data_IF_697675591877
#
_entry.id   IF_697675591877
#
_cell.length_a   1.000
_cell.length_b   1.000
_cell.length_c   1.000
_cell.angle_alpha   90.00
_cell.angle_beta   90.00
_cell.angle_gamma   90.00
#
_symmetry.space_group_name_H-M   'P 1'
#
loop_
_entity.id
_entity.type
_entity.pdbx_description
1 polymer ?
#
# COMPACT_ATOMS: atom_id res chain seq x y z
N UNK A 1 -51.56 -0.26 -24.97
CA UNK A 1 -51.14 0.90 -26.60
C UNK A 1 -49.78 1.07 -26.62
N UNK A 2 -49.15 -0.28 -26.94
CA UNK A 2 -47.75 -0.01 -27.53
C UNK A 2 -47.53 -1.36 -28.86
N UNK A 3 -48.29 -0.72 -30.29
CA UNK A 3 -47.71 -1.75 -30.69
C UNK A 3 -48.14 -0.46 -32.23
N UNK A 4 -47.52 -0.27 -32.91
CA UNK A 4 -46.83 0.16 -34.04
C UNK A 4 -45.80 1.01 -34.75
N UNK A 5 -44.86 0.62 -34.56
CA UNK A 5 -43.01 1.32 -35.31
C UNK A 5 -42.42 0.43 -36.06
N UNK A 6 -42.75 -0.93 -36.86
CA UNK A 6 -42.13 -1.83 -37.31
C UNK A 6 -42.36 -2.26 -38.48
N UNK A 7 -42.90 -0.87 -39.46
CA UNK A 7 -43.06 -1.35 -40.46
C UNK A 7 -42.75 -0.27 -41.34
N UNK A 8 -41.14 0.37 -42.01
CA UNK A 8 -40.78 0.81 -43.15
C UNK A 8 -39.50 0.70 -43.05
N UNK A 9 -38.56 -0.33 -44.20
CA UNK A 9 -37.50 0.02 -44.56
C UNK A 9 -37.37 -1.18 -45.13
N UNK A 10 -38.09 -1.67 -45.98
CA UNK A 10 -37.42 -2.72 -47.46
C UNK A 10 -37.09 -1.72 -48.07
N UNK A 11 -35.42 -1.74 -48.47
CA UNK A 11 -35.16 -1.38 -49.85
C UNK A 11 -34.03 -2.58 -50.27
N UNK A 12 -34.11 -3.10 -51.47
CA UNK A 12 -33.29 -4.06 -51.85
C UNK A 12 -31.95 -4.34 -52.59
N UNK A 13 -31.21 -4.57 -52.33
CA UNK A 13 -29.90 -4.93 -53.49
C UNK A 13 -28.30 -5.15 -52.94
N UNK A 14 -28.04 -5.08 -52.35
CA UNK A 14 -26.27 -4.82 -52.01
C UNK A 14 -25.53 -6.17 -51.86
N UNK A 15 -24.83 -6.33 -52.52
CA UNK A 15 -23.97 -7.66 -53.08
C UNK A 15 -23.56 -7.79 -51.34
N UNK A 16 -23.10 -9.58 -51.00
CA UNK A 16 -22.47 -9.99 -50.37
C UNK A 16 -21.43 -9.41 -49.98
N UNK A 17 -20.67 -8.58 -49.05
CA UNK A 17 -19.60 -8.00 -48.44
C UNK A 17 -18.80 -9.49 -48.15
N UNK A 18 -17.52 -9.82 -48.84
CA UNK A 18 -16.64 -10.91 -48.14
C UNK A 18 -16.43 -10.72 -46.92
N UNK A 19 -15.84 -11.64 -46.10
CA UNK A 19 -15.41 -11.85 -44.50
C UNK A 19 -13.88 -11.08 -44.51
N UNK A 20 -13.68 -10.06 -44.03
CA UNK A 20 -12.55 -9.90 -43.85
C UNK A 20 -11.66 -10.52 -42.72
N UNK A 21 -10.65 -11.34 -43.22
CA UNK A 21 -9.51 -11.98 -43.08
C UNK A 21 -8.91 -11.23 -42.29
N UNK A 22 -8.99 -11.33 -40.65
CA UNK A 22 -8.03 -10.84 -39.83
C UNK A 22 -7.22 -11.24 -39.52
N UNK A 23 -5.64 -11.40 -40.35
CA UNK A 23 -4.35 -11.83 -40.41
C UNK A 23 -4.05 -10.52 -40.70
N UNK A 24 -3.72 -9.34 -39.77
CA UNK A 24 -2.49 -8.73 -40.10
C UNK A 24 -1.74 -9.13 -38.54
N UNK A 25 -0.42 -9.63 -39.01
CA UNK A 25 0.41 -9.84 -37.95
C UNK A 25 0.98 -8.97 -37.40
N UNK A 26 0.32 -8.79 -36.15
CA UNK A 26 0.96 -8.08 -35.05
C UNK A 26 2.86 -8.40 -35.31
N UNK A 27 3.55 -7.65 -36.01
CA UNK A 27 4.85 -7.94 -35.71
C UNK A 27 5.61 -7.28 -34.60
N UNK A 28 5.46 -8.26 -33.20
CA UNK A 28 6.33 -7.40 -32.07
C UNK A 28 7.70 -7.41 -32.56
N UNK A 29 8.03 -6.41 -32.01
CA UNK A 29 9.76 -6.26 -32.31
C UNK A 29 10.40 -6.97 -31.50
N UNK A 30 11.25 -7.72 -31.51
CA UNK A 30 12.06 -8.41 -31.35
C UNK A 30 12.76 -7.77 -30.23
N UNK A 31 13.05 -7.68 -28.73
CA UNK A 31 13.52 -6.60 -28.07
C UNK A 31 14.87 -7.27 -28.07
N UNK A 32 15.64 -6.30 -27.80
CA UNK A 32 17.04 -6.89 -28.12
C UNK A 32 17.70 -7.81 -26.69
N UNK A 33 18.35 -8.45 -26.71
CA UNK A 33 18.26 -9.19 -25.03
C UNK A 33 19.44 -8.73 -24.63
N UNK A 34 20.34 -7.60 -25.45
CA UNK A 34 21.44 -7.10 -24.68
C UNK A 34 21.08 -5.73 -24.16
N UNK A 35 19.73 -5.11 -24.07
CA UNK A 35 19.79 -4.01 -23.26
C UNK A 35 19.46 -4.37 -21.71
N UNK A 36 20.15 -3.87 -20.81
CA UNK A 36 19.94 -4.19 -19.23
C UNK A 36 18.14 -3.68 -19.47
N UNK A 37 17.64 -4.66 -18.93
CA UNK A 37 16.16 -4.58 -18.54
C UNK A 37 16.24 -3.29 -17.73
N UNK A 38 15.27 -2.39 -18.33
CA UNK A 38 14.64 -1.35 -17.44
C UNK A 38 13.87 -2.19 -15.88
N UNK A 39 14.60 -1.49 -15.35
CA UNK A 39 13.41 -1.58 -13.92
C UNK A 39 11.98 -1.73 -14.33
N UNK A 40 11.22 -2.75 -13.82
CA UNK A 40 9.72 -2.34 -13.55
C UNK A 40 9.73 -1.09 -12.72
N UNK A 41 8.07 -0.43 -12.57
CA UNK A 41 7.62 0.59 -11.66
C UNK A 41 7.41 -0.42 -10.48
N UNK A 42 6.67 -1.49 -10.56
CA UNK A 42 6.71 -2.62 -9.21
C UNK A 42 8.32 -2.68 -8.62
N UNK A 43 9.55 -2.86 -9.16
CA UNK A 43 10.76 -3.22 -9.03
C UNK A 43 11.06 -1.95 -8.04
N UNK A 44 11.51 -1.00 -8.52
CA UNK A 44 11.56 0.46 -7.80
C UNK A 44 10.41 1.04 -6.90
N UNK A 45 9.24 0.68 -6.85
CA UNK A 45 8.31 0.90 -5.88
C UNK A 45 9.36 -0.53 -4.44
N UNK A 46 9.47 -1.00 -5.35
CA UNK A 46 9.27 -2.62 -3.84
C UNK A 46 10.98 -2.18 -3.38
N UNK A 47 11.64 -1.51 -4.26
CA UNK A 47 13.51 -0.99 -3.74
C UNK A 47 13.14 0.06 -2.15
N UNK A 48 12.05 0.86 -2.77
CA UNK A 48 11.94 2.00 -1.60
C UNK A 48 11.16 1.51 -0.65
N UNK A 49 10.10 0.71 -0.74
CA UNK A 49 9.39 -0.46 0.31
C UNK A 49 10.41 -1.13 1.19
N UNK A 50 11.19 -1.73 0.48
CA UNK A 50 12.65 -2.53 0.96
C UNK A 50 13.83 -1.62 2.20
N UNK A 51 13.97 -0.28 1.71
CA UNK A 51 14.37 0.98 2.23
C UNK A 51 13.37 1.90 3.05
N UNK A 52 12.13 1.34 2.96
CA UNK A 52 11.41 2.30 4.05
C UNK A 52 11.72 1.57 5.49
N UNK A 53 11.53 3.01 6.59
CA UNK A 53 11.37 2.40 8.23
C UNK A 53 10.55 3.07 8.93
N UNK A 54 10.06 4.65 8.08
CA UNK A 54 8.97 5.31 8.89
C UNK A 54 8.11 4.90 7.89
N UNK A 55 6.78 4.53 8.66
CA UNK A 55 5.46 4.50 7.77
C UNK A 55 3.94 5.50 8.83
N UNK A 56 3.74 6.46 8.30
CA UNK A 56 2.45 7.19 8.46
C UNK A 56 1.34 7.06 8.19
N UNK A 57 0.04 6.78 9.38
CA UNK A 57 -1.28 6.72 9.02
C UNK A 57 -1.34 7.56 9.49
N UNK A 58 -2.51 8.48 8.38
CA UNK A 58 -3.20 9.64 9.00
C UNK A 58 -4.57 9.35 8.74
N UNK A 59 -5.73 10.12 9.11
CA UNK A 59 -6.84 10.38 8.10
C UNK A 59 -7.09 12.07 7.30
N UNK A 60 -7.88 12.14 7.14
CA UNK A 60 -8.08 13.25 6.11
C UNK A 60 -8.03 14.95 7.17
N UNK A 61 -7.84 14.98 7.65
CA UNK A 61 -7.81 15.61 8.64
C UNK A 61 -8.65 16.84 8.71
N UNK A 62 -9.91 16.55 8.32
CA UNK A 62 -10.88 17.53 7.93
C UNK A 62 -10.87 18.58 9.06
N UNK A 63 -11.67 18.04 10.52
CA UNK A 63 -11.63 18.94 12.04
C UNK A 63 -10.81 19.86 12.02
N UNK A 64 -9.51 19.66 11.41
CA UNK A 64 -8.11 20.48 11.62
C UNK A 64 -8.06 21.60 10.44
N UNK A 65 -8.11 20.77 9.13
CA UNK A 65 -8.23 21.58 7.87
C UNK A 65 -6.54 21.71 7.42
N UNK A 66 -5.48 21.00 7.64
CA UNK A 66 -4.44 21.07 7.64
C UNK A 66 -3.59 19.76 6.93
N UNK A 67 -4.38 19.28 6.23
CA UNK A 67 -3.48 18.04 5.55
C UNK A 67 -2.96 18.13 4.61
N UNK A 68 -2.85 19.13 4.38
CA UNK A 68 -1.73 19.35 3.02
C UNK A 68 -0.53 20.22 3.78
N UNK A 69 -0.21 20.96 4.27
CA UNK A 69 0.61 21.20 5.41
C UNK A 69 1.37 19.84 6.61
N UNK A 70 0.21 19.33 7.02
CA UNK A 70 0.41 17.97 7.51
C UNK A 70 1.49 17.09 7.10
N UNK A 71 1.26 16.98 5.32
CA UNK A 71 1.93 15.81 4.78
C UNK A 71 3.17 16.53 4.28
N UNK A 72 3.38 17.68 3.92
CA UNK A 72 4.70 18.48 3.64
C UNK A 72 5.45 18.53 5.22
N UNK A 73 4.96 18.56 6.18
CA UNK A 73 5.74 18.52 7.65
C UNK A 73 5.89 17.14 7.25
N UNK A 74 5.53 16.28 8.06
CA UNK A 74 5.85 14.42 8.14
C UNK A 74 6.51 14.06 6.77
N UNK A 75 6.71 14.34 5.70
CA UNK A 75 7.86 13.91 4.96
C UNK A 75 8.86 14.33 4.83
N UNK A 76 9.19 16.18 5.19
CA UNK A 76 10.57 16.64 5.51
C UNK A 76 10.60 16.05 6.77
N UNK A 77 9.99 14.90 7.67
CA UNK A 77 10.07 14.48 8.78
C UNK A 77 11.27 13.51 8.52
N UNK A 78 10.96 13.13 6.98
CA UNK A 78 11.31 11.54 6.70
C UNK A 78 10.17 10.28 7.04
N UNK A 79 9.05 10.80 6.40
CA UNK A 79 8.35 9.23 6.42
C UNK A 79 8.54 9.06 5.35
N UNK A 80 8.81 7.67 4.82
CA UNK A 80 9.08 6.62 3.95
C UNK A 80 7.80 6.08 2.63
N UNK A 81 6.88 6.66 3.89
CA UNK A 81 5.35 5.67 3.47
C UNK A 81 4.62 6.99 4.29
N UNK A 82 3.25 7.20 3.26
CA UNK A 82 2.11 7.61 3.90
C UNK A 82 1.00 7.12 3.78
N UNK A 83 0.36 6.79 3.75
CA UNK A 83 -1.20 5.79 4.54
C UNK A 83 -2.70 7.14 4.70
N UNK A 84 -3.22 6.99 3.66
CA UNK A 84 -4.93 7.83 3.95
C UNK A 84 -5.62 6.54 4.78
N UNK A 85 -6.28 6.35 5.99
CA UNK A 85 -7.25 5.33 6.22
C UNK A 85 -8.32 6.70 6.99
N UNK A 86 -9.01 6.99 6.41
CA UNK A 86 -10.43 7.76 6.86
C UNK A 86 -11.73 7.03 6.23
N UNK A 87 -12.25 6.12 7.33
CA UNK A 87 -13.67 5.62 7.75
C UNK A 87 -14.60 6.47 7.39
N UNK A 88 -14.46 7.46 7.42
CA UNK A 88 -15.50 8.26 7.73
C UNK A 88 -15.90 9.06 6.53
N UNK A 89 -15.14 9.38 5.70
CA UNK A 89 -15.23 10.33 4.83
C UNK A 89 -15.83 9.54 3.56
N UNK A 90 -16.85 10.80 2.42
CA UNK A 90 -17.28 10.19 1.23
C UNK A 90 -16.34 9.80 0.37
N UNK A 91 -16.74 9.21 -0.96
CA UNK A 91 -16.06 8.72 -2.30
C UNK A 91 -14.67 9.94 -2.64
N UNK A 92 -15.53 11.07 -2.65
CA UNK A 92 -15.12 12.30 -3.19
C UNK A 92 -14.02 13.29 -2.76
N UNK A 93 -14.47 13.04 -1.43
CA UNK A 93 -13.46 13.45 -0.32
C UNK A 93 -12.05 12.62 -0.04
N UNK A 94 -12.15 11.50 -0.09
CA UNK A 94 -10.94 10.67 0.37
C UNK A 94 -10.04 10.57 -1.36
N UNK A 95 -10.69 10.62 -2.89
CA UNK A 95 -9.89 10.52 -3.94
C UNK A 95 -9.40 11.96 -3.89
N UNK A 96 -9.71 13.23 -3.38
CA UNK A 96 -9.20 14.40 -3.21
C UNK A 96 -7.85 14.48 -2.32
N UNK A 97 -8.03 14.03 -1.14
CA UNK A 97 -7.15 13.79 -0.10
C UNK A 97 -6.30 12.90 -0.44
N UNK A 98 -5.97 11.76 -1.89
CA UNK A 98 -5.27 10.80 -1.90
C UNK A 98 -4.37 11.91 -2.73
N UNK A 99 -5.08 12.27 -4.00
CA UNK A 99 -4.49 13.29 -5.12
C UNK A 99 -3.49 14.22 -4.37
N UNK A 100 -3.78 14.98 -3.39
CA UNK A 100 -2.79 15.51 -2.57
C UNK A 100 -2.08 15.19 -2.01
N UNK A 101 -2.10 14.03 -0.93
CA UNK A 101 -1.05 12.77 -0.44
C UNK A 101 -0.13 12.38 -2.05
N UNK A 102 -0.60 12.47 -3.13
CA UNK A 102 0.07 11.97 -3.84
C UNK A 102 0.74 12.62 -5.10
N UNK A 103 0.78 13.96 -4.90
CA UNK A 103 1.63 15.05 -5.07
C UNK A 103 2.37 15.87 -4.07
N UNK A 104 2.28 15.62 -2.69
CA UNK A 104 3.32 16.13 -1.60
C UNK A 104 4.08 14.51 -1.84
N UNK A 105 3.98 13.18 -1.57
CA UNK A 105 4.44 12.40 -1.51
C UNK A 105 5.91 12.40 -2.48
N UNK A 106 5.36 12.74 -4.07
CA UNK A 106 6.19 12.52 -4.88
C UNK A 106 7.04 13.41 -4.93
N UNK A 107 6.64 14.67 -3.50
CA UNK A 107 8.11 15.50 -3.90
C UNK A 107 9.08 15.64 -2.65
N UNK A 108 8.83 14.33 -2.30
CA UNK A 108 9.92 14.10 -1.07
C UNK A 108 10.32 12.57 -1.71
N UNK A 109 10.06 12.07 -2.61
CA UNK A 109 10.56 10.73 -3.08
C UNK A 109 10.01 9.84 -1.97
N UNK A 110 8.71 10.01 -1.37
CA UNK A 110 7.84 9.06 -0.70
C UNK A 110 6.88 8.26 -0.80
N UNK A 111 6.58 6.86 -0.76
CA UNK A 111 5.23 6.08 -1.30
C UNK A 111 3.95 6.42 -0.33
N UNK A 112 2.67 6.55 -1.35
CA UNK A 112 1.79 6.64 -0.80
C UNK A 112 0.60 5.59 -0.99
N UNK A 113 -0.16 5.54 -0.30
CA UNK A 113 -0.53 4.20 0.36
C UNK A 113 -1.95 4.67 0.40
N UNK A 114 -3.02 4.07 -0.20
CA UNK A 114 -4.59 3.65 0.02
C UNK A 114 -4.89 2.35 1.04
N UNK A 115 -6.18 2.69 1.65
CA UNK A 115 -6.46 1.71 2.33
C UNK A 115 -7.67 0.98 2.39
N UNK A 116 -7.83 -0.09 2.28
CA UNK A 116 -9.18 -1.25 1.95
C UNK A 116 -10.03 -0.74 0.47
N UNK A 117 -10.06 0.44 -0.18
CA UNK A 117 -10.70 1.17 -0.99
C UNK A 117 -9.93 0.43 -2.56
N UNK A 118 -9.81 -0.97 -3.05
CA UNK A 118 -9.03 -0.74 -4.15
C UNK A 118 -9.11 -0.50 -5.56
N UNK A 119 -11.13 0.42 -5.74
CA UNK A 119 -11.40 0.84 -6.91
C UNK A 119 -10.96 2.68 -6.63
N UNK A 120 -10.34 3.35 -5.50
CA UNK A 120 -10.37 4.20 -5.25
C UNK A 120 -8.47 4.60 -5.83
N UNK A 121 -7.81 3.60 -5.06
CA UNK A 121 -6.54 3.00 -5.25
C UNK A 121 -5.70 2.90 -6.83
N UNK A 122 -6.91 2.49 -7.72
CA UNK A 122 -6.86 2.09 -9.22
C UNK A 122 -6.56 3.60 -9.58
N UNK A 123 -8.14 4.45 -9.18
CA UNK A 123 -8.30 5.61 -9.85
C UNK A 123 -7.15 6.70 -9.49
N UNK A 124 -6.45 6.42 -8.28
CA UNK A 124 -5.45 7.94 -8.10
C UNK A 124 -4.28 7.25 -8.77
N UNK A 125 -3.59 6.46 -8.91
CA UNK A 125 -2.63 5.62 -9.39
C UNK A 125 -1.63 5.59 -8.03
N UNK A 126 -2.11 4.69 -6.90
CA UNK A 126 -1.57 4.20 -5.74
C UNK A 126 0.03 3.41 -6.02
N UNK A 127 0.76 3.68 -5.22
CA UNK A 127 1.60 3.27 -4.56
C UNK A 127 1.88 2.00 -4.08
N UNK A 128 0.85 1.69 -3.49
CA UNK A 128 0.78 1.17 -2.15
C UNK A 128 -0.80 0.90 -2.34
N UNK A 129 -1.34 0.10 -1.59
CA UNK A 129 -2.56 -0.24 -0.99
C UNK A 129 -2.83 -1.75 -0.09
N UNK A 130 -3.17 -0.65 0.72
CA UNK A 130 -3.31 -1.83 2.40
C UNK A 130 -4.61 -2.61 3.00
N UNK A 131 -4.58 -3.88 2.88
CA UNK A 131 -5.92 -4.53 3.68
C UNK A 131 -5.86 -5.42 4.65
N UNK A 132 -6.28 -5.27 5.02
CA UNK A 132 -6.95 -6.23 6.46
C UNK A 132 -7.15 -7.73 6.46
N UNK A 133 -7.45 -8.23 7.47
CA UNK A 133 -7.68 -9.70 7.36
C UNK A 133 -9.51 -9.91 6.77
N UNK A 134 -10.56 -8.67 6.86
CA UNK A 134 -11.53 -8.91 6.52
C UNK A 134 -11.88 -8.00 5.12
N UNK A 135 -11.08 -7.92 4.52
CA UNK A 135 -11.36 -6.48 3.54
C UNK A 135 -10.72 -8.20 1.98
N UNK A 136 -10.72 -7.20 0.66
CA UNK A 136 -10.18 -8.07 0.16
C UNK A 136 -9.03 -8.77 -0.08
N UNK A 137 -9.31 -10.01 -0.54
CA UNK A 137 -7.73 -11.04 -0.38
C UNK A 137 -6.87 -10.57 -1.01
N UNK A 138 -5.82 -10.53 -1.15
CA UNK A 138 -4.01 -10.10 -1.98
C UNK A 138 -4.62 -10.66 -3.45
N UNK A 139 -4.95 -11.95 -3.60
CA UNK A 139 -4.84 -12.37 -5.26
C UNK A 139 -6.47 -11.32 -5.90
N UNK A 140 -7.63 -10.89 -5.13
CA UNK A 140 -8.51 -10.16 -5.52
C UNK A 140 -7.80 -8.51 -5.80
N UNK A 141 -7.62 -8.29 -4.92
CA UNK A 141 -6.64 -7.06 -5.02
C UNK A 141 -5.95 -6.77 -6.04
N UNK A 142 -4.97 -7.57 -6.27
CA UNK A 142 -3.59 -7.99 -7.42
C UNK A 142 -4.63 -8.14 -8.64
N UNK A 143 -5.85 -8.47 -8.93
CA UNK A 143 -6.89 -8.72 -9.70
C UNK A 143 -7.18 -6.98 -10.45
N UNK A 144 -7.30 -6.14 -9.64
CA UNK A 144 -8.13 -5.21 -9.77
C UNK A 144 -6.62 -4.21 -9.82
N UNK A 145 -5.85 -4.15 -8.99
CA UNK A 145 -5.20 -3.09 -9.23
C UNK A 145 -4.02 -3.38 -10.21
N UNK A 146 -3.45 -4.46 -11.09
CA UNK A 146 -2.53 -4.73 -11.67
C UNK A 146 -1.05 -5.55 -11.08
N UNK A 147 -0.34 -5.51 -11.69
CA UNK A 147 0.73 -5.71 -11.24
C UNK A 147 1.96 -4.58 -10.60
N UNK A 148 1.92 -3.23 -10.90
CA UNK A 148 2.71 -2.07 -10.12
C UNK A 148 2.08 -2.13 -9.10
N UNK A 149 1.45 -1.96 -8.43
CA UNK A 149 0.54 -1.61 -7.05
C UNK A 149 1.40 -2.68 -6.56
N UNK A 150 2.13 -2.30 -5.02
CA UNK A 150 2.25 -2.78 -3.96
C UNK A 150 1.11 -3.36 -2.97
N UNK A 151 0.92 -4.52 -2.71
CA UNK A 151 -0.07 -5.09 -1.75
C UNK A 151 0.32 -5.12 -0.28
N UNK A 152 0.18 -4.65 0.34
CA UNK A 152 0.06 -4.79 1.87
C UNK A 152 -1.43 -5.50 2.75
N UNK A 153 -0.85 -6.41 3.71
CA UNK A 153 -1.69 -6.93 4.70
C UNK A 153 -1.29 -6.78 6.36
N UNK A 154 -2.84 -6.90 6.50
CA UNK A 154 -2.53 -6.47 8.35
C UNK A 154 -2.51 -8.04 8.82
N UNK A 155 -1.57 -8.15 9.75
CA UNK A 155 -1.37 -9.62 10.62
C UNK A 155 -1.16 -9.15 12.26
N UNK A 156 -1.98 -10.87 12.84
CA UNK A 156 -2.11 -10.18 14.18
C UNK A 156 -2.16 -11.64 15.25
N UNK A 157 -1.26 -12.67 14.60
CA UNK A 157 -0.76 -13.55 14.96
C UNK A 157 0.32 -14.49 14.16
N UNK A 158 1.30 -15.18 14.37
CA UNK A 158 1.93 -15.83 13.68
C UNK A 158 1.69 -16.57 12.01
N UNK A 159 0.15 -17.00 12.63
CA UNK A 159 -0.55 -18.08 11.61
C UNK A 159 -0.41 -17.30 9.95
N UNK A 160 -1.31 -15.70 10.38
CA UNK A 160 -1.07 -14.73 9.72
C UNK A 160 -0.21 -14.22 9.12
N UNK A 161 0.91 -14.09 9.82
CA UNK A 161 2.47 -13.49 9.42
C UNK A 161 2.89 -14.27 8.68
N UNK A 162 2.93 -15.83 8.68
CA UNK A 162 3.47 -17.27 7.66
C UNK A 162 2.72 -17.09 6.83
N UNK A 163 1.38 -16.87 6.59
CA UNK A 163 0.28 -16.73 5.10
C UNK A 163 0.72 -16.32 4.39
N UNK A 164 0.92 -14.47 5.23
CA UNK A 164 1.70 -13.43 4.55
C UNK A 164 2.65 -13.34 3.72
N UNK A 165 3.79 -14.45 4.23
CA UNK A 165 5.38 -14.49 3.82
C UNK A 165 5.17 -15.29 2.53
N UNK A 166 3.99 -16.15 3.26
CA UNK A 166 4.32 -17.35 1.53
C UNK A 166 3.35 -17.04 0.13
N UNK A 167 2.27 -15.89 0.33
CA UNK A 167 1.31 -15.44 -0.75
C UNK A 167 2.43 -14.10 -1.88
N UNK A 168 1.90 -14.64 -2.59
CA UNK A 168 3.08 -14.01 -3.96
C UNK A 168 2.50 -12.99 -4.24
N UNK A 169 1.12 -12.65 -3.52
CA UNK A 169 0.38 -11.16 -4.05
C UNK A 169 0.93 -10.19 -2.94
N UNK A 170 1.30 -10.43 -1.57
CA UNK A 170 1.67 -9.81 -0.91
C UNK A 170 3.09 -9.39 -0.55
N UNK A 171 3.15 -7.88 -1.13
CA UNK A 171 4.98 -7.42 -1.35
C UNK A 171 5.20 -6.79 0.54
N UNK A 172 4.00 -6.77 1.33
CA UNK A 172 4.37 -6.34 2.76
C UNK A 172 3.82 -6.69 3.58
N UNK A 173 3.85 -6.65 5.17
CA UNK A 173 2.82 -6.74 6.21
C UNK A 173 3.42 -5.91 7.38
N UNK A 174 2.38 -5.84 7.98
CA UNK A 174 2.05 -5.08 9.57
C UNK A 174 1.72 -5.81 10.22
N UNK A 175 2.37 -6.09 11.52
CA UNK A 175 2.52 -6.74 13.23
C UNK A 175 2.32 -6.10 14.41
N UNK A 176 1.27 -6.57 14.52
CA UNK A 176 0.18 -5.66 15.42
C UNK A 176 -1.24 -6.19 15.68
N UNK A 177 -1.87 -5.05 16.51
CA UNK A 177 -1.31 -4.22 16.94
C UNK A 177 -0.28 -4.65 18.51
N UNK A 178 0.85 -3.40 18.38
CA UNK A 178 1.90 -4.42 19.81
C UNK A 178 1.49 -4.01 21.12
N UNK A 179 1.07 -2.66 20.93
CA UNK A 179 -0.32 -2.26 22.03
C UNK A 179 -1.26 -2.20 21.99
N UNK A 180 -2.31 -1.81 22.54
CA UNK A 180 -4.02 -1.13 22.84
C UNK A 180 -4.02 0.03 22.25
N UNK A 181 -4.56 0.03 21.34
CA UNK A 181 -4.59 1.48 20.44
C UNK A 181 -5.85 1.52 20.20
N UNK A 182 -6.60 3.38 20.40
CA UNK A 182 -7.89 3.63 19.99
C UNK A 182 -8.06 3.69 18.57
N UNK A 183 -7.37 3.38 17.88
CA UNK A 183 -6.96 3.88 16.22
C UNK A 183 -8.28 2.48 15.45
N UNK A 184 -7.73 1.34 16.50
CA UNK A 184 -8.55 -0.08 15.95
C UNK A 184 -9.03 -0.51 17.43
N UNK A 185 -10.45 0.41 18.09
CA UNK A 185 -10.72 -0.63 19.24
C UNK A 185 -11.02 -1.48 18.78
N UNK A 186 -11.49 -2.46 20.00
CA UNK A 186 -11.67 -3.95 20.37
C UNK A 186 -10.83 -4.98 19.71
N UNK A 187 -9.74 -4.66 19.85
CA UNK A 187 -8.84 -5.57 19.06
C UNK A 187 -7.63 -5.53 20.45
N UNK A 188 -7.07 -6.93 20.95
CA UNK A 188 -6.67 -7.11 21.48
C UNK A 188 -4.78 -6.78 21.34
N UNK A 189 -3.64 -6.29 22.37
CA UNK A 189 -2.68 -6.25 22.15
C UNK A 189 -1.83 -8.00 21.80
N UNK A 190 -0.88 -7.97 20.48
CA UNK A 190 -0.07 -8.84 20.25
C UNK A 190 0.59 -9.05 21.17
N UNK A 191 1.33 -8.24 21.85
CA UNK A 191 2.67 -7.66 22.59
C UNK A 191 3.60 -7.76 21.88
N UNK A 192 5.21 -7.59 22.26
CA UNK A 192 6.25 -7.69 21.75
C UNK A 192 7.08 -9.04 21.66
N UNK A 193 6.59 -10.09 22.10
CA UNK A 193 6.63 -11.57 21.60
C UNK A 193 6.43 -11.78 20.42
N UNK A 194 4.99 -11.30 20.01
CA UNK A 194 4.45 -11.68 18.48
C UNK A 194 5.67 -10.47 17.56
N UNK A 195 6.51 -9.25 17.83
CA UNK A 195 7.19 -9.01 17.00
C UNK A 195 8.20 -9.66 16.86
N UNK A 196 8.54 -10.29 17.75
CA UNK A 196 9.97 -11.22 18.09
C UNK A 196 9.59 -12.29 17.11
N UNK A 197 8.48 -13.03 17.21
CA UNK A 197 8.01 -14.12 16.35
C UNK A 197 8.15 -14.04 15.37
N UNK A 198 7.96 -12.93 14.64
CA UNK A 198 8.31 -12.45 13.38
C UNK A 198 9.44 -12.23 12.86
N UNK A 199 10.30 -11.48 13.38
CA UNK A 199 11.44 -11.48 13.38
C UNK A 199 12.02 -12.21 13.31
N UNK A 200 12.24 -13.20 14.18
CA UNK A 200 12.65 -14.92 14.14
C UNK A 200 12.55 -15.63 12.71
N UNK A 201 11.24 -15.85 12.28
CA UNK A 201 10.39 -16.21 10.83
C UNK A 201 10.71 -15.91 9.91
N UNK A 202 10.95 -14.77 9.77
CA UNK A 202 11.50 -13.71 8.47
C UNK A 202 12.96 -13.70 8.78
N UNK A 203 14.05 -14.05 9.49
CA UNK A 203 14.99 -14.66 9.69
C UNK A 203 15.34 -15.60 8.96
N UNK A 204 14.65 -17.05 9.79
CA UNK A 204 14.69 -18.09 9.38
C UNK A 204 15.09 -18.69 7.75
N UNK A 205 14.41 -17.72 7.42
CA UNK A 205 13.05 -18.16 5.89
C UNK A 205 14.26 -17.27 4.94
N UNK A 206 15.04 -15.79 5.57
CA UNK A 206 16.07 -15.87 4.54
C UNK A 206 17.21 -16.51 4.53
N UNK A 207 17.46 -17.26 5.69
CA UNK A 207 18.63 -18.37 6.22
C UNK A 207 18.37 -20.02 5.20
N UNK A 208 16.83 -19.95 5.19
CA UNK A 208 17.07 -21.31 4.40
C UNK A 208 16.86 -21.08 2.81
N UNK A 209 16.87 -20.41 2.31
CA UNK A 209 16.79 -19.32 1.24
C UNK A 209 17.31 -18.23 0.88
N UNK A 210 19.08 -17.90 0.75
CA UNK A 210 19.22 -17.08 0.16
C UNK A 210 19.28 -16.46 -1.06
N UNK A 211 18.10 -17.05 -2.01
CA UNK A 211 17.66 -16.26 -3.15
C UNK A 211 16.10 -15.93 -3.32
N UNK A 212 15.75 -15.85 -1.94
CA UNK A 212 13.97 -15.54 -1.51
C UNK A 212 14.33 -14.09 -1.41
N UNK A 213 13.67 -13.73 -2.43
CA UNK A 213 13.27 -11.91 -1.78
C UNK A 213 12.82 -11.52 -0.78
N UNK A 214 13.53 -10.87 -0.02
CA UNK A 214 12.84 -10.13 1.33
C UNK A 214 11.35 -9.36 1.18
N UNK A 215 10.79 -9.92 1.92
CA UNK A 215 9.41 -9.17 2.63
C UNK A 215 9.30 -8.36 3.64
N UNK A 216 9.28 -7.22 3.00
CA UNK A 216 9.46 -6.17 4.18
C UNK A 216 8.08 -5.94 5.63
N UNK A 217 8.25 -5.84 6.56
CA UNK A 217 7.08 -6.10 7.84
C UNK A 217 7.36 -4.36 8.29
N UNK A 218 6.19 -4.29 8.90
CA UNK A 218 6.52 -3.10 9.83
C UNK A 218 5.65 -3.15 11.28
N UNK A 219 6.25 -3.27 12.55
CA UNK A 219 5.49 -2.93 13.58
C UNK A 219 4.23 -1.69 13.67
N UNK A 220 3.30 -2.41 13.96
CA UNK A 220 2.39 -1.47 14.62
C UNK A 220 1.22 -1.57 15.71
N UNK A 221 0.99 -0.63 16.15
CA UNK A 221 -0.29 -0.30 17.00
C UNK A 221 0.85 0.46 18.50
N UNK A 222 -0.09 2.25 18.75
CA UNK A 222 0.85 2.16 19.93
C UNK A 222 2.56 2.19 20.32
N UNK A 223 2.97 2.29 19.07
CA UNK A 223 4.37 2.83 18.94
C UNK A 223 4.75 4.07 19.06
N UNK A 224 5.52 5.14 19.61
CA UNK A 224 5.62 6.25 19.73
C UNK A 224 7.50 5.82 20.19
N UNK A 225 7.78 7.41 20.60
CA UNK A 225 9.36 7.59 21.07
C UNK A 225 9.71 7.26 22.14
N UNK A 226 9.21 6.74 23.06
CA UNK A 226 9.13 6.03 24.10
C UNK A 226 9.24 4.46 24.39
N UNK A 227 8.51 3.74 23.33
CA UNK A 227 8.47 2.59 22.98
C UNK A 227 9.32 2.06 21.73
N UNK A 228 9.28 3.06 21.10
CA UNK A 228 10.21 2.36 19.70
C UNK A 228 11.69 1.66 20.25
N UNK A 229 12.32 2.33 20.63
CA UNK A 229 13.47 0.91 21.23
C UNK A 229 12.79 -0.33 21.52
N UNK A 230 12.24 -0.82 22.39
CA UNK A 230 11.48 -1.71 22.56
C UNK A 230 11.22 -2.49 21.55
N UNK A 231 10.45 -2.12 20.29
CA UNK A 231 10.13 -2.57 19.33
C UNK A 231 11.10 -2.87 18.52
N UNK A 232 12.15 -2.16 18.39
CA UNK A 232 13.24 -2.21 17.54
C UNK A 232 14.64 -3.60 18.19
N UNK A 233 14.47 -3.72 19.55
CA UNK A 233 15.05 -4.76 20.04
C UNK A 233 14.24 -6.42 20.22
N UNK A 234 13.03 -5.84 19.66
CA UNK A 234 11.96 -6.92 19.32
C UNK A 234 12.80 -7.88 18.07
N UNK A 235 13.49 -6.94 17.23
CA UNK A 235 13.56 -7.41 15.66
C UNK A 235 13.38 -6.77 15.12
N UNK A 236 11.83 -5.70 14.99
CA UNK A 236 11.72 -4.71 13.68
C UNK A 236 12.34 -4.00 13.67
N UNK A 237 12.92 -3.65 12.07
CA UNK A 237 13.37 -2.54 11.68
C UNK A 237 12.68 -1.34 10.99
N UNK A 238 10.98 -1.31 10.70
CA UNK A 238 10.26 -0.54 10.07
C UNK A 238 9.33 -0.75 11.02
N UNK A 239 8.49 0.83 11.50
CA UNK A 239 6.97 0.64 12.50
C UNK A 239 6.25 1.67 11.30
N UNK A 240 5.32 1.42 11.87
CA UNK A 240 3.87 1.83 11.22
C UNK A 240 3.47 3.20 12.55
N UNK A 241 3.25 4.33 12.76
CA UNK A 241 2.69 5.18 13.31
C UNK A 241 1.73 6.21 13.11
N UNK A 242 1.07 6.29 13.72
CA UNK A 242 -0.26 7.26 13.59
C UNK A 242 -0.24 8.19 14.62
N UNK A 243 -0.93 8.35 16.19
CA UNK A 243 -0.87 9.21 16.87
C UNK A 243 0.51 10.30 17.61
N UNK A 244 0.86 9.41 17.58
CA UNK A 244 2.64 9.85 17.91
C UNK A 244 2.93 11.14 16.71
N UNK A 245 2.61 10.98 15.80
CA UNK A 245 2.73 11.86 14.26
C UNK A 245 1.39 12.67 14.49
N UNK A 246 0.31 12.29 14.23
CA UNK A 246 -0.80 12.93 13.47
C UNK A 246 -1.13 14.06 15.43
N UNK A 247 -1.34 13.14 15.98
CA UNK A 247 -1.65 14.26 17.31
C UNK A 247 -0.58 15.55 17.81
N UNK A 248 1.04 15.12 17.27
CA UNK A 248 1.70 15.98 17.95
C UNK A 248 1.40 17.32 17.47
N UNK A 249 2.31 18.21 18.32
CA UNK A 249 2.26 19.85 18.01
C UNK A 249 3.18 20.25 16.83
N UNK A 250 3.85 19.73 16.68
CA UNK A 250 4.99 19.71 15.46
C UNK A 250 5.04 18.35 15.05
N UNK A 251 4.27 17.88 13.81
CA UNK A 251 4.53 16.49 12.94
C UNK A 251 5.82 16.48 12.45
N UNK A 252 6.88 17.64 11.89
CA UNK A 252 7.71 17.31 11.36
C UNK A 252 8.95 16.92 12.58
N UNK A 253 8.85 17.52 13.46
CA UNK A 253 9.68 17.37 14.73
C UNK A 253 9.98 16.03 14.96
N UNK A 254 8.24 15.50 15.06
CA UNK A 254 8.11 14.01 16.01
C UNK A 254 8.74 13.11 14.62
N UNK A 255 7.86 13.13 13.38
CA UNK A 255 8.41 12.48 12.58
C UNK A 255 10.12 12.38 12.27
N UNK A 256 10.53 13.46 12.26
CA UNK A 256 12.29 13.06 12.43
C UNK A 256 13.04 12.54 13.80
N UNK A 257 12.03 12.95 14.85
CA UNK A 257 12.97 11.97 15.94
C UNK A 257 12.29 10.62 16.12
N UNK A 258 11.75 9.92 15.56
CA UNK A 258 11.03 8.74 15.33
C UNK A 258 12.19 8.07 14.31
N UNK A 259 12.23 8.58 12.82
CA UNK A 259 12.97 8.36 12.28
C UNK A 259 14.88 8.35 12.51
N UNK A 260 14.95 9.31 13.64
CA UNK A 260 16.41 9.45 13.74
C UNK A 260 16.67 8.08 14.89
N UNK A 261 15.39 7.49 15.40
CA UNK A 261 15.90 6.33 16.04
C UNK A 261 15.64 4.86 15.46
N UNK A 262 15.41 4.58 14.01
CA UNK A 262 14.89 3.77 13.31
C UNK A 262 16.37 3.14 12.33
N UNK A 263 16.60 2.14 12.08
CA UNK A 263 17.98 1.99 11.81
C UNK A 263 18.15 3.06 9.95
N UNK A 264 19.22 2.83 9.69
CA UNK A 264 19.23 3.38 8.05
C UNK A 264 19.24 2.36 7.12
#
# INVERSE_FOLDING_TARGET
>A
MWRSALDALSAPGGAPAEPLTYHQRVTHPTRDASAPAESSLRDTRRARLLAARLYVCTDARRDRGDLEEFLHAVCAGGADVIQLRDKSIDADEEIAALELLGRVAAEYDALFAVNDRADIAALVGADVFHVGQHDLSPVQARRLLGPDVLIGRSTHDLGQATAALADPDVDYFCTGPVWATPTKPGRPATGLEFVRAVAELTEARLDADPEVLPVPWFAIGGVDETRLPQVLEAGARGVVVVRAVTEAPDPRTAAGQLRGLLPA
#
